data_IF_235339704866
#
_entry.id   IF_235339704866
#
_cell.length_a   1.000
_cell.length_b   1.000
_cell.length_c   1.000
_cell.angle_alpha   90.00
_cell.angle_beta   90.00
_cell.angle_gamma   90.00
#
_symmetry.space_group_name_H-M   'P 1'
#
loop_
_entity.id
_entity.type
_entity.pdbx_description
1 polymer ?
#
# COMPACT_ATOMS: atom_id res chain seq x y z
N UNK A 1 -27.11 -0.29 -23.00
CA UNK A 1 -26.52 -0.33 -21.84
C UNK A 1 -25.09 -0.74 -22.37
N UNK A 2 -24.30 0.09 -22.16
CA UNK A 2 -23.01 -0.04 -22.89
C UNK A 2 -22.52 0.87 -21.95
N UNK A 3 -22.34 0.49 -20.61
CA UNK A 3 -21.59 1.11 -19.05
C UNK A 3 -20.68 -0.40 -19.39
N UNK A 4 -19.27 0.22 -20.29
CA UNK A 4 -18.05 -1.00 -20.16
C UNK A 4 -17.24 0.21 -19.17
N UNK A 5 -17.40 -0.29 -17.91
CA UNK A 5 -16.96 -0.23 -16.64
C UNK A 5 -15.63 -0.71 -17.37
N UNK A 6 -14.52 0.04 -17.90
CA UNK A 6 -13.20 -0.86 -18.19
C UNK A 6 -12.73 0.32 -17.01
N UNK A 7 -13.33 -0.04 -15.69
CA UNK A 7 -12.02 0.56 -14.52
C UNK A 7 -11.32 -0.78 -14.38
N UNK A 8 -9.96 -0.46 -15.32
CA UNK A 8 -8.56 -1.52 -15.01
C UNK A 8 -8.74 -1.11 -13.99
N UNK A 9 -8.63 -2.21 -13.32
CA UNK A 9 -8.58 -2.50 -12.01
C UNK A 9 -7.76 -2.05 -10.88
N UNK A 10 -8.05 -0.62 -10.36
CA UNK A 10 -7.44 0.51 -9.90
C UNK A 10 -7.59 0.28 -8.34
N UNK A 11 -6.59 0.57 -7.77
CA UNK A 11 -6.31 0.40 -6.58
C UNK A 11 -6.27 1.60 -5.86
N UNK A 12 -7.72 2.25 -5.28
CA UNK A 12 -7.16 3.58 -4.82
C UNK A 12 -6.75 3.67 -3.17
N UNK A 13 -5.82 4.54 -2.61
CA UNK A 13 -5.11 4.22 -1.49
C UNK A 13 -4.88 5.55 -0.89
N UNK A 14 -5.18 5.66 0.34
CA UNK A 14 -4.97 7.20 0.52
C UNK A 14 -3.84 7.25 1.30
N UNK A 15 -2.91 8.11 1.15
CA UNK A 15 -1.80 8.18 2.15
C UNK A 15 -1.67 8.79 3.38
N UNK A 16 -0.99 7.93 4.08
CA UNK A 16 -1.22 7.82 5.78
C UNK A 16 -0.67 9.68 5.91
N UNK A 17 0.25 9.49 5.81
CA UNK A 17 1.39 10.53 5.85
C UNK A 17 0.62 12.17 4.91
N UNK A 18 0.54 12.54 3.91
CA UNK A 18 -0.11 13.57 3.86
C UNK A 18 -1.83 13.69 3.52
N UNK A 19 -2.17 12.36 3.29
CA UNK A 19 -4.01 12.44 3.37
C UNK A 19 -4.17 12.44 1.43
N UNK A 20 -2.93 12.35 0.76
CA UNK A 20 -3.42 12.48 -0.69
C UNK A 20 -3.91 11.43 -1.15
N UNK A 21 -4.90 11.16 -1.92
CA UNK A 21 -5.16 9.83 -2.59
C UNK A 21 -4.61 9.95 -4.22
N UNK A 22 -4.06 8.08 -3.89
CA UNK A 22 -2.73 7.60 -5.16
C UNK A 22 -3.81 6.22 -5.55
N UNK A 23 -3.73 6.51 -6.95
CA UNK A 23 -4.23 5.32 -8.02
C UNK A 23 -3.12 4.15 -8.02
N UNK A 24 -3.55 2.93 -7.65
CA UNK A 24 -2.30 2.04 -8.20
C UNK A 24 -3.09 1.33 -8.85
N UNK A 25 -2.17 0.37 -10.09
CA UNK A 25 -2.55 -0.58 -11.11
C UNK A 25 -2.50 -2.04 -10.47
N UNK A 26 -3.62 -2.88 -10.04
CA UNK A 26 -3.99 -3.54 -9.50
C UNK A 26 -3.03 -4.81 -9.63
N UNK A 27 -2.65 -5.21 -11.28
CA UNK A 27 -2.21 -6.21 -12.07
C UNK A 27 -0.42 -5.56 -11.98
N UNK A 28 -0.05 -4.02 -11.30
CA UNK A 28 1.61 -4.09 -11.07
C UNK A 28 1.61 -3.84 -10.04
N UNK A 29 0.94 -3.51 -8.75
CA UNK A 29 1.14 -3.49 -7.58
C UNK A 29 1.67 -5.06 -6.93
N UNK A 30 2.48 -4.77 -6.72
CA UNK A 30 3.43 -5.73 -5.67
C UNK A 30 3.52 -5.23 -4.19
N UNK A 31 2.90 -6.26 -3.36
CA UNK A 31 2.95 -5.88 -2.23
C UNK A 31 3.82 -5.99 -1.64
N UNK A 32 5.06 -6.04 -2.36
CA UNK A 32 6.67 -6.67 -1.37
C UNK A 32 7.07 -5.82 -1.73
N UNK A 33 6.81 -4.87 -2.97
CA UNK A 33 7.73 -3.10 -2.98
C UNK A 33 7.30 -2.29 -2.38
N UNK A 34 8.43 -1.50 -2.23
CA UNK A 34 8.16 -0.19 -1.34
C UNK A 34 7.16 0.98 -2.35
N UNK A 35 6.06 1.30 -2.06
CA UNK A 35 5.36 2.19 -2.58
C UNK A 35 5.21 3.32 -2.03
N UNK A 36 6.13 4.01 -2.67
CA UNK A 36 6.63 5.58 -1.95
C UNK A 36 5.47 6.41 -2.25
N UNK A 37 4.92 7.43 -1.64
CA UNK A 37 3.78 8.37 -1.68
C UNK A 37 4.49 9.21 -2.94
N UNK A 38 3.82 9.67 -4.36
CA UNK A 38 4.30 10.76 -4.85
C UNK A 38 4.24 11.96 -4.31
N UNK A 39 3.20 12.35 -3.80
CA UNK A 39 3.33 13.76 -2.99
C UNK A 39 4.18 13.79 -1.98
N UNK A 40 4.51 12.58 -1.16
CA UNK A 40 5.57 13.03 -0.03
C UNK A 40 6.54 12.28 0.00
N UNK A 41 7.17 11.53 -0.71
CA UNK A 41 7.62 10.61 -1.22
C UNK A 41 8.32 9.40 0.05
N UNK A 42 6.73 9.40 1.32
CA UNK A 42 6.99 8.08 2.30
C UNK A 42 6.37 7.30 1.68
N UNK A 43 7.16 6.31 2.31
CA UNK A 43 6.25 4.37 2.21
C UNK A 43 5.29 4.36 2.69
N UNK A 44 4.09 4.24 1.59
CA UNK A 44 2.25 4.12 2.26
C UNK A 44 2.76 3.05 2.67
N UNK A 45 3.19 2.24 2.77
CA UNK A 45 2.92 0.66 3.60
C UNK A 45 4.20 0.58 3.92
N UNK A 46 4.60 1.31 5.80
CA UNK A 46 5.37 0.91 6.05
C UNK A 46 5.23 -0.63 6.84
N UNK A 47 6.64 -1.11 6.34
CA UNK A 47 7.06 -2.62 6.40
C UNK A 47 7.39 -3.21 7.92
N UNK A 48 7.25 -2.49 8.69
CA UNK A 48 7.49 -2.03 10.35
C UNK A 48 5.97 -3.09 11.24
N UNK A 49 5.10 -4.06 10.51
CA UNK A 49 4.79 -5.05 11.27
C UNK A 49 5.72 -6.50 11.37
N UNK A 50 6.06 -6.42 12.65
CA UNK A 50 6.82 -7.76 12.83
C UNK A 50 8.29 -8.17 12.37
N UNK A 51 9.39 -7.42 12.45
CA UNK A 51 10.31 -7.11 13.19
C UNK A 51 10.86 -6.81 14.38
N UNK A 52 11.00 -7.88 15.85
CA UNK A 52 10.94 -7.68 17.19
C UNK A 52 9.71 -7.25 17.86
N UNK A 53 8.78 -8.04 18.69
CA UNK A 53 9.69 -8.49 19.74
C UNK A 53 8.82 -9.88 20.57
N UNK A 54 9.92 -11.16 20.86
CA UNK A 54 10.83 -11.32 21.51
C UNK A 54 10.12 -12.90 22.68
N UNK A 55 11.06 -13.52 22.24
CA UNK A 55 10.98 -14.90 23.11
C UNK A 55 10.23 -14.81 24.73
N UNK A 56 9.07 -15.63 24.69
CA UNK A 56 8.82 -15.70 26.02
C UNK A 56 8.45 -17.03 26.56
N UNK A 57 9.10 -17.75 26.21
CA UNK A 57 9.27 -19.35 26.34
C UNK A 57 10.87 -19.91 27.44
N UNK A 58 10.03 -20.48 28.21
CA UNK A 58 11.31 -21.13 29.20
C UNK A 58 12.40 -20.27 29.98
N UNK A 59 12.18 -20.15 31.41
CA UNK A 59 13.39 -20.25 32.17
C UNK A 59 12.13 -20.17 33.89
#
# INVERSE_FOLDING_TARGET
DEDEDDDEDLIECECPHCGNTIYFDAESFDLADDHSCPNCGKPLFDESEEGDEGEDGDK
#
